data_IF_098140177116
#
_entry.id   IF_098140177116
#
_cell.length_a   1.000
_cell.length_b   1.000
_cell.length_c   1.000
_cell.angle_alpha   90.00
_cell.angle_beta   90.00
_cell.angle_gamma   90.00
#
_symmetry.space_group_name_H-M   'P 1'
#
loop_
_entity.id
_entity.type
_entity.pdbx_description
1 polymer ?
#
# COMPACT_ATOMS: atom_id res chain seq x y z
N UNK A 1 -33.16 -20.02 6.33
CA UNK A 1 -33.54 -18.37 5.22
C UNK A 1 -32.47 -17.40 5.60
N UNK A 2 -32.02 -16.85 4.55
CA UNK A 2 -30.57 -15.94 4.85
C UNK A 2 -31.66 -14.43 5.43
N UNK A 3 -31.37 -14.35 6.54
CA UNK A 3 -31.40 -12.79 7.27
C UNK A 3 -31.37 -11.80 6.24
N UNK A 4 -32.22 -10.85 6.22
CA UNK A 4 -32.22 -9.44 5.27
C UNK A 4 -30.46 -8.91 5.74
N UNK A 5 -30.06 -8.44 6.93
CA UNK A 5 -28.81 -8.33 7.39
C UNK A 5 -27.87 -8.78 6.55
N UNK A 6 -27.27 -10.72 6.61
CA UNK A 6 -26.75 -10.97 5.41
C UNK A 6 -26.43 -10.71 4.12
N UNK A 7 -28.02 -10.33 3.56
CA UNK A 7 -28.04 -9.54 2.19
C UNK A 7 -27.32 -8.80 2.00
N UNK A 8 -27.79 -7.48 2.65
CA UNK A 8 -27.38 -6.79 2.93
C UNK A 8 -25.76 -6.34 3.05
N UNK A 9 -24.76 -7.16 3.80
CA UNK A 9 -23.38 -7.32 4.21
C UNK A 9 -23.06 -7.45 2.91
N UNK A 10 -23.26 -9.09 2.54
CA UNK A 10 -23.37 -9.37 0.81
C UNK A 10 -22.76 -8.73 -0.01
N UNK A 11 -24.32 -7.78 -0.29
CA UNK A 11 -24.14 -6.87 -1.46
C UNK A 11 -22.44 -5.48 -1.07
N UNK A 12 -22.90 -5.06 -0.12
CA UNK A 12 -21.95 -3.76 0.17
C UNK A 12 -20.74 -4.34 0.64
N UNK A 13 -20.10 -6.01 0.39
CA UNK A 13 -18.97 -6.28 0.57
C UNK A 13 -18.95 -6.51 -1.10
N UNK A 14 -19.32 -6.74 -1.76
CA UNK A 14 -19.20 -7.23 -3.33
C UNK A 14 -19.62 -5.93 -3.66
N UNK A 15 -19.74 -4.64 -3.79
CA UNK A 15 -19.94 -3.65 -4.19
C UNK A 15 -18.53 -2.54 -3.53
N UNK A 16 -17.57 -2.87 -2.71
CA UNK A 16 -16.61 -2.93 -2.25
C UNK A 16 -15.51 -4.02 -2.85
N UNK A 17 -14.94 -5.01 -3.21
CA UNK A 17 -14.76 -5.50 -4.43
C UNK A 17 -14.92 -5.09 -5.45
N UNK A 18 -16.28 -4.57 -6.20
CA UNK A 18 -15.80 -4.00 -7.79
C UNK A 18 -15.07 -2.64 -7.65
N UNK A 19 -15.31 -1.70 -6.42
CA UNK A 19 -14.97 -0.57 -6.44
C UNK A 19 -13.65 -0.01 -6.16
N UNK A 20 -12.92 -0.92 -5.12
CA UNK A 20 -11.82 -0.92 -4.57
C UNK A 20 -11.05 -1.50 -5.58
N UNK A 21 -9.59 -0.66 -5.97
CA UNK A 21 -8.56 -1.40 -6.83
C UNK A 21 -7.99 -2.14 -6.46
N UNK A 22 -7.27 -2.39 -4.89
CA UNK A 22 -6.18 -3.20 -3.78
C UNK A 22 -7.39 -3.44 -2.50
N UNK A 23 -7.29 -4.85 -2.76
CA UNK A 23 -8.08 -5.97 -1.82
C UNK A 23 -6.86 -6.49 -0.97
N UNK A 24 -6.57 -6.62 0.27
CA UNK A 24 -5.79 -6.93 1.02
C UNK A 24 -6.34 -7.91 2.60
N UNK A 25 -5.52 -9.25 2.10
CA UNK A 25 -6.41 -10.29 3.21
C UNK A 25 -5.58 -10.32 4.05
N UNK A 26 -5.59 -10.28 5.07
CA UNK A 26 -5.04 -10.13 6.64
C UNK A 26 -5.40 -11.30 7.62
N UNK A 27 -4.61 -12.03 8.15
CA UNK A 27 -4.20 -12.94 9.18
C UNK A 27 -4.41 -12.14 10.83
N UNK A 28 -4.79 -12.18 11.90
CA UNK A 28 -4.56 -11.69 12.84
C UNK A 28 -4.94 -13.26 13.58
N UNK A 29 -3.70 -13.04 14.62
CA UNK A 29 -4.25 -14.16 15.89
C UNK A 29 -3.38 -13.33 16.93
N UNK A 30 -4.19 -13.32 17.90
CA UNK A 30 -3.41 -13.14 19.68
C UNK A 30 -3.84 -11.68 19.41
N UNK A 31 -4.58 -10.68 18.63
CA UNK A 31 -4.22 -9.63 18.91
C UNK A 31 -5.45 -8.72 19.64
N UNK A 32 -4.60 -8.05 21.04
CA UNK A 32 -5.28 -7.30 21.95
C UNK A 32 -6.34 -5.94 21.10
N UNK A 33 -7.36 -6.05 22.07
CA UNK A 33 -8.47 -4.95 21.50
C UNK A 33 -7.59 -3.57 20.95
N UNK A 34 -6.50 -3.13 22.28
CA UNK A 34 -5.97 -2.05 21.83
C UNK A 34 -5.11 -1.72 20.74
N UNK A 35 -4.49 -3.09 20.21
CA UNK A 35 -3.58 -3.12 19.24
C UNK A 35 -4.51 -3.25 17.98
N UNK A 36 -5.73 -3.57 17.98
CA UNK A 36 -6.36 -3.87 16.79
C UNK A 36 -6.78 -2.28 16.71
N UNK A 37 -7.74 -1.92 17.51
CA UNK A 37 -7.99 -0.39 17.59
C UNK A 37 -7.19 0.37 17.13
N UNK A 38 -5.80 0.26 17.82
CA UNK A 38 -4.62 1.24 16.53
C UNK A 38 -4.71 0.70 15.34
N UNK A 39 -4.69 -0.27 14.96
CA UNK A 39 -4.58 -0.81 13.48
C UNK A 39 -5.61 -0.39 12.17
N UNK A 40 -6.53 -0.08 13.01
CA UNK A 40 -8.10 0.39 12.15
C UNK A 40 -7.65 1.94 12.26
N UNK A 41 -7.00 2.26 13.13
CA UNK A 41 -6.94 4.13 13.25
C UNK A 41 -5.67 4.29 11.82
N UNK A 42 -5.19 3.58 12.41
CA UNK A 42 -3.68 3.50 11.01
C UNK A 42 -4.26 3.48 9.68
N UNK A 43 -5.24 2.16 9.86
CA UNK A 43 -5.81 1.93 8.28
C UNK A 43 -6.74 3.52 8.05
N UNK A 44 -7.55 3.94 8.68
CA UNK A 44 -8.12 5.13 8.53
C UNK A 44 -7.61 6.25 7.89
N UNK A 45 -6.93 6.04 8.39
CA UNK A 45 -5.56 7.68 8.72
C UNK A 45 -4.88 7.48 7.17
N UNK A 46 -4.96 6.66 6.67
CA UNK A 46 -4.12 6.56 5.41
C UNK A 46 -5.52 5.46 4.33
N UNK A 47 -6.69 5.46 4.36
CA UNK A 47 -7.85 6.17 4.14
C UNK A 47 -8.16 4.53 3.39
N UNK A 48 -7.95 3.84 4.26
CA UNK A 48 -7.88 2.64 4.05
C UNK A 48 -9.31 1.64 4.95
N UNK A 49 -9.88 1.24 4.09
CA UNK A 49 -11.13 1.02 4.80
C UNK A 49 -11.32 -1.11 5.16
N UNK A 50 -10.80 -0.99 6.72
CA UNK A 50 -10.65 -2.07 7.38
C UNK A 50 -11.85 -3.03 8.01
N UNK A 51 -12.83 -4.13 7.43
CA UNK A 51 -13.53 -4.70 7.77
C UNK A 51 -12.96 -5.99 8.31
N UNK A 52 -14.04 -6.66 8.82
CA UNK A 52 -13.79 -8.18 9.67
C UNK A 52 -15.42 -8.72 9.50
N UNK A 53 -15.71 -9.90 8.58
CA UNK A 53 -16.63 -10.19 8.08
C UNK A 53 -16.47 -11.51 8.43
N UNK A 54 -17.67 -12.06 8.30
CA UNK A 54 -17.80 -13.67 8.18
C UNK A 54 -16.99 -14.38 7.15
N UNK A 55 -16.35 -15.02 6.96
CA UNK A 55 -15.23 -15.70 5.87
C UNK A 55 -16.74 -16.64 5.08
N UNK A 56 -17.52 -17.01 5.22
CA UNK A 56 -19.03 -17.68 4.37
C UNK A 56 -19.77 -16.34 3.33
N UNK A 57 -19.86 -15.14 4.60
CA UNK A 57 -19.84 -14.01 4.03
C UNK A 57 -19.50 -13.45 2.72
N UNK A 58 -18.06 -13.64 3.38
CA UNK A 58 -16.58 -12.94 2.14
C UNK A 58 -16.77 -13.87 1.24
N UNK A 59 -16.63 -14.71 1.08
CA UNK A 59 -17.08 -16.09 0.00
C UNK A 59 -18.06 -15.80 -0.76
N UNK A 60 -19.15 -15.67 -0.35
CA UNK A 60 -20.25 -15.07 -1.29
C UNK A 60 -20.75 -13.96 -2.07
N UNK A 61 -19.83 -12.73 -1.39
CA UNK A 61 -19.12 -11.46 -2.20
C UNK A 61 -18.33 -11.74 -3.18
N UNK A 62 -17.17 -12.67 -2.70
CA UNK A 62 -16.12 -12.93 -3.68
C UNK A 62 -16.97 -13.67 -5.31
N UNK A 63 -17.68 -14.55 -4.56
CA UNK A 63 -18.28 -14.88 -6.27
C UNK A 63 -19.38 -14.20 -6.72
N UNK A 64 -20.22 -13.09 -6.07
CA UNK A 64 -21.05 -11.92 -7.18
C UNK A 64 -20.27 -11.38 -7.77
N UNK A 65 -18.87 -10.97 -6.91
CA UNK A 65 -17.85 -9.98 -7.37
C UNK A 65 -17.33 -10.71 -8.89
N UNK A 66 -17.31 -11.73 -9.03
CA UNK A 66 -17.02 -12.61 -10.38
C UNK A 66 -15.05 -12.86 -9.45
N UNK A 67 -15.40 -13.51 -8.65
CA UNK A 67 -13.42 -13.71 -8.48
C UNK A 67 -14.04 -15.64 -7.48
N UNK A 68 -14.25 -16.58 -8.46
CA UNK A 68 -15.17 -17.90 -7.61
C UNK A 68 -13.19 -18.42 -7.47
N UNK A 69 -13.46 -19.38 -6.46
CA UNK A 69 -12.68 -20.11 -6.36
C UNK A 69 -11.11 -19.33 -5.71
N UNK A 70 -10.50 -17.77 -6.15
CA UNK A 70 -9.53 -17.55 -5.50
C UNK A 70 -9.05 -17.26 -4.10
N UNK A 71 -10.07 -17.69 -3.33
CA UNK A 71 -10.20 -17.31 -1.91
C UNK A 71 -10.36 -18.47 -1.11
N UNK A 72 -10.59 -19.52 -1.86
CA UNK A 72 -11.23 -20.91 -0.67
C UNK A 72 -10.03 -21.23 0.14
N UNK A 73 -9.31 -21.11 -0.17
CA UNK A 73 -8.09 -21.67 0.40
C UNK A 73 -7.28 -20.57 1.93
N UNK A 74 -7.77 -19.20 1.17
CA UNK A 74 -7.15 -17.63 2.44
C UNK A 74 -7.96 -18.05 3.48
N UNK A 75 -9.19 -17.76 2.62
CA UNK A 75 -10.24 -17.36 3.98
C UNK A 75 -10.52 -18.84 4.78
N UNK A 76 -9.12 -18.91 5.55
CA UNK A 76 -9.38 -20.26 6.67
C UNK A 76 -8.99 -18.95 8.21
N UNK A 77 -9.61 -19.39 9.03
CA UNK A 77 -9.24 -18.78 10.24
C UNK A 77 -10.10 -17.57 10.59
N UNK A 78 -9.17 -16.45 11.34
CA UNK A 78 -9.37 -15.08 11.88
C UNK A 78 -9.11 -14.11 10.55
N UNK A 79 -9.97 -13.92 9.60
CA UNK A 79 -9.16 -12.69 8.26
C UNK A 79 -9.80 -11.32 8.94
N UNK A 80 -8.88 -10.80 8.29
CA UNK A 80 -9.73 -9.08 7.78
C UNK A 80 -9.86 -8.53 6.73
N UNK A 81 -10.10 -8.40 6.47
CA UNK A 81 -9.79 -7.69 4.93
C UNK A 81 -9.73 -6.16 4.65
N UNK A 82 -8.94 -5.65 4.13
CA UNK A 82 -8.33 -4.62 3.78
C UNK A 82 -8.66 -3.88 2.24
N UNK A 83 -9.65 -2.58 2.03
CA UNK A 83 -9.75 -2.41 1.01
C UNK A 83 -9.30 -0.80 0.48
N UNK A 84 -8.63 -0.85 -0.60
CA UNK A 84 -8.26 0.55 -0.88
C UNK A 84 -8.27 0.98 -2.11
N UNK A 85 -8.30 2.12 -2.84
CA UNK A 85 -8.04 2.49 -4.18
C UNK A 85 -6.85 2.95 -4.06
N UNK A 86 -5.58 2.93 -3.93
CA UNK A 86 -4.47 2.90 -4.04
C UNK A 86 -3.70 1.54 -3.18
N UNK A 87 -3.25 0.43 -4.31
CA UNK A 87 -2.81 -0.73 -3.25
C UNK A 87 -1.45 -0.34 -2.40
N UNK A 88 -0.76 0.50 -2.69
CA UNK A 88 0.55 0.93 -1.81
C UNK A 88 0.08 0.73 -0.64
N UNK A 89 -1.16 1.79 -0.37
CA UNK A 89 -1.48 2.38 1.06
C UNK A 89 -1.34 1.42 2.46
N UNK A 90 -1.76 0.03 2.19
CA UNK A 90 -2.52 -0.88 3.25
C UNK A 90 -1.12 -1.33 3.22
N UNK A 91 -0.52 -1.81 2.12
CA UNK A 91 1.05 -2.26 2.16
C UNK A 91 1.89 -1.40 3.04
N UNK A 92 2.02 -0.13 2.58
CA UNK A 92 2.66 0.66 3.73
C UNK A 92 2.20 0.69 5.54
N UNK A 93 1.19 0.60 5.84
CA UNK A 93 0.27 0.31 6.70
C UNK A 93 0.55 -0.98 8.00
N UNK A 94 0.56 -2.00 6.78
CA UNK A 94 0.78 -3.24 7.36
C UNK A 94 2.35 -3.38 7.42
N UNK A 95 3.60 -2.91 6.72
CA UNK A 95 4.55 -2.99 6.92
C UNK A 95 5.07 -2.30 8.09
N UNK A 96 4.71 -1.06 8.40
CA UNK A 96 4.97 -0.63 9.44
C UNK A 96 4.36 -0.95 10.95
N UNK A 97 2.73 -1.79 10.82
CA UNK A 97 2.50 -2.35 11.98
C UNK A 97 3.40 -3.86 11.97
N UNK A 98 3.86 -4.61 11.16
CA UNK A 98 4.91 -5.26 11.48
C UNK A 98 6.15 -5.58 11.82
N UNK A 99 6.18 -4.39 11.39
CA UNK A 99 7.39 -3.50 12.49
C UNK A 99 7.68 -3.54 13.95
N UNK A 100 6.39 -3.28 14.37
CA UNK A 100 6.40 -2.93 16.00
C UNK A 100 5.64 -3.99 16.76
N UNK A 101 5.23 -5.16 15.64
CA UNK A 101 4.39 -6.18 16.09
C UNK A 101 4.46 -7.96 14.83
N UNK A 102 5.54 -8.02 14.85
CA UNK A 102 5.97 -9.00 13.93
C UNK A 102 5.52 -9.98 13.92
N UNK A 103 5.07 -10.80 14.98
CA UNK A 103 3.76 -12.17 14.80
C UNK A 103 2.30 -11.82 15.02
N UNK A 104 2.00 -10.79 15.14
CA UNK A 104 0.42 -10.39 15.55
C UNK A 104 -0.19 -10.16 13.71
N UNK A 105 0.20 -9.83 12.53
CA UNK A 105 -0.69 -9.88 11.54
C UNK A 105 0.30 -10.29 10.49
N UNK A 106 -0.57 -11.73 9.98
CA UNK A 106 0.30 -12.22 8.84
C UNK A 106 -0.69 -11.78 7.24
N UNK A 107 0.24 -10.89 6.12
CA UNK A 107 -1.09 -11.15 5.08
C UNK A 107 -0.79 -12.58 4.26
N UNK A 108 -1.94 -12.67 4.14
CA UNK A 108 -2.27 -14.17 3.20
C UNK A 108 -2.17 -14.02 1.90
N UNK A 109 -2.36 -12.55 1.08
CA UNK A 109 -2.61 -12.12 -0.34
C UNK A 109 -3.00 -10.83 -0.55
N UNK A 110 -3.34 -10.71 -2.08
CA UNK A 110 -3.78 -9.74 -1.88
C UNK A 110 -4.48 -9.39 -3.58
N UNK A 111 -5.12 -9.18 -4.11
CA UNK A 111 -6.10 -8.97 -5.24
C UNK A 111 -6.09 -7.76 -5.38
N UNK A 112 -5.20 -7.19 -6.89
CA UNK A 112 -5.16 -6.02 -7.76
C UNK A 112 -5.36 -6.47 -8.82
N UNK A 113 -6.14 -5.27 -9.06
CA UNK A 113 -6.77 -5.54 -10.89
C UNK A 113 -7.28 -6.57 -11.41
N UNK A 114 -8.04 -7.22 -9.84
CA UNK A 114 -8.56 -9.00 -10.56
C UNK A 114 -7.95 -9.66 -10.73
N UNK A 115 -6.27 -9.42 -10.46
CA UNK A 115 -5.25 -10.58 -10.21
C UNK A 115 -4.55 -11.06 -8.60
N UNK A 116 -4.80 -12.40 -8.64
CA UNK A 116 -4.16 -12.36 -7.16
C UNK A 116 -3.00 -12.27 -7.24
N UNK A 117 -2.41 -11.82 -6.11
CA UNK A 117 -0.55 -11.94 -5.57
C UNK A 117 -0.40 -12.51 -3.93
N UNK A 118 0.70 -13.70 -4.08
CA UNK A 118 0.52 -14.33 -2.63
C UNK A 118 1.21 -13.18 -1.71
N UNK A 119 1.40 -14.52 -0.33
CA UNK A 119 1.42 -13.03 0.76
C UNK A 119 3.39 -12.37 0.41
N UNK A 120 4.19 -13.61 -0.36
CA UNK A 120 5.62 -12.74 -0.47
C UNK A 120 5.85 -11.33 -1.02
N UNK A 121 4.74 -11.24 -2.25
CA UNK A 121 4.62 -9.88 -2.90
C UNK A 121 4.23 -8.29 -2.86
N UNK A 122 3.37 -8.99 -0.88
CA UNK A 122 2.99 -7.72 -0.48
C UNK A 122 4.23 -6.68 -0.27
N UNK A 123 5.47 -7.39 -0.09
CA UNK A 123 6.85 -6.26 0.30
C UNK A 123 6.97 -5.68 -0.75
N UNK A 124 6.97 -6.29 -2.02
CA UNK A 124 7.37 -5.36 -3.31
C UNK A 124 6.08 -3.81 -3.32
N UNK A 125 4.66 -4.38 -3.09
CA UNK A 125 3.69 -3.53 -3.05
C UNK A 125 3.81 -2.35 -1.93
N UNK A 126 4.56 -2.49 -0.51
CA UNK A 126 4.98 -1.68 0.25
C UNK A 126 5.94 -0.79 -0.23
N UNK A 127 6.83 -1.07 -1.10
CA UNK A 127 8.29 -0.37 -1.71
C UNK A 127 8.01 0.72 -2.65
N UNK A 128 6.46 0.20 -3.23
CA UNK A 128 6.23 1.02 -4.29
C UNK A 128 5.69 2.15 -3.88
N UNK A 129 6.16 3.88 -4.87
CA UNK A 129 5.65 5.14 -4.41
C UNK A 129 4.37 5.25 -4.57
N UNK A 130 3.68 5.91 -3.83
CA UNK A 130 2.17 6.16 -4.34
C UNK A 130 1.82 7.18 -5.65
N UNK A 131 0.70 6.58 -6.04
CA UNK A 131 0.07 7.38 -6.84
C UNK A 131 0.76 9.01 -7.18
N UNK A 132 0.69 9.42 -6.30
CA UNK A 132 1.21 11.59 -5.83
C UNK A 132 2.56 11.48 -6.27
N UNK A 133 3.19 10.02 -5.34
CA UNK A 133 4.68 10.44 -5.23
C UNK A 133 5.31 9.84 -6.67
N UNK A 134 4.78 9.18 -7.81
CA UNK A 134 5.31 8.80 -8.57
C UNK A 134 4.80 9.52 -9.56
N UNK A 135 3.76 10.41 -9.90
CA UNK A 135 3.61 11.63 -10.80
C UNK A 135 4.61 12.96 -10.12
N UNK A 136 5.04 12.87 -8.79
CA UNK A 136 5.87 13.88 -8.72
C UNK A 136 7.12 13.64 -8.89
N UNK A 137 7.50 12.15 -9.04
CA UNK A 137 8.57 12.03 -9.23
C UNK A 137 9.11 11.69 -11.49
N UNK A 138 8.01 11.49 -12.04
CA UNK A 138 7.83 11.78 -12.94
C UNK A 138 8.25 13.31 -13.64
N UNK A 139 7.44 14.22 -12.77
CA UNK A 139 7.49 15.78 -13.05
C UNK A 139 8.80 16.14 -12.99
N UNK A 140 9.58 15.35 -11.78
CA UNK A 140 11.22 15.57 -11.20
C UNK A 140 11.89 15.53 -12.53
N UNK A 141 11.49 14.25 -12.74
CA UNK A 141 12.65 13.36 -13.80
C UNK A 141 12.32 14.59 -15.42
N UNK A 142 11.26 14.99 -15.65
CA UNK A 142 11.00 16.02 -16.72
C UNK A 142 11.94 17.43 -16.51
N UNK A 143 11.99 17.81 -15.25
CA UNK A 143 12.84 19.03 -15.11
C UNK A 143 14.24 18.58 -14.48
N UNK A 144 14.64 17.57 -14.80
CA UNK A 144 15.82 17.04 -14.45
C UNK A 144 17.24 16.93 -15.28
N UNK A 145 16.87 17.10 -17.12
CA UNK A 145 17.66 17.73 -17.77
C UNK A 145 18.13 19.01 -17.64
N UNK A 146 17.27 19.96 -17.64
CA UNK A 146 17.25 21.44 -17.67
C UNK A 146 18.09 21.56 -15.95
N UNK A 147 17.78 21.19 -15.21
CA UNK A 147 18.33 21.65 -13.72
C UNK A 147 19.86 20.33 -14.17
N UNK A 148 20.17 19.80 -14.48
CA UNK A 148 21.56 19.06 -14.66
C UNK A 148 22.73 20.05 -15.64
N UNK A 149 21.47 20.29 -16.81
CA UNK A 149 22.70 21.50 -17.53
C UNK A 149 22.91 22.96 -16.75
N UNK A 150 21.98 23.52 -15.92
CA UNK A 150 22.34 24.41 -15.09
C UNK A 150 23.34 24.43 -14.40
N UNK A 151 23.18 23.30 -13.49
CA UNK A 151 24.06 23.17 -12.82
C UNK A 151 25.52 22.83 -13.27
N UNK A 152 25.70 22.19 -13.92
CA UNK A 152 26.93 22.07 -14.94
C UNK A 152 27.52 22.78 -14.93
N UNK A 153 26.87 23.67 -15.99
CA UNK A 153 27.59 25.13 -16.01
C UNK A 153 27.53 26.31 -14.97
N UNK A 154 26.92 26.46 -13.62
CA UNK A 154 27.33 26.50 -12.48
C UNK A 154 28.66 26.15 -11.86
N UNK A 155 28.80 24.62 -11.84
CA UNK A 155 29.77 24.00 -11.31
C UNK A 155 31.38 24.37 -12.30
N UNK A 156 31.28 24.65 -13.89
CA UNK A 156 32.11 25.27 -14.55
C UNK A 156 33.12 26.09 -14.00
N UNK A 157 32.07 27.10 -13.91
CA UNK A 157 32.63 28.14 -13.56
C UNK A 157 32.82 28.74 -12.02
N UNK A 158 32.34 27.98 -10.98
CA UNK A 158 32.43 27.50 -9.68
C UNK A 158 33.77 26.89 -9.88
N UNK A 159 34.48 26.11 -10.05
CA UNK A 159 35.87 25.23 -10.05
C UNK A 159 36.75 26.75 -10.90
N UNK A 160 36.51 27.07 -11.92
CA UNK A 160 37.21 28.17 -12.33
C UNK A 160 37.72 29.26 -10.95
N UNK A 161 37.04 29.72 -10.69
CA UNK A 161 36.58 30.71 -9.51
C UNK A 161 37.58 30.19 -8.40
N UNK A 162 37.82 28.56 -8.03
CA UNK A 162 38.25 28.05 -7.20
C UNK A 162 39.78 28.02 -7.35
N UNK A 163 39.94 27.97 -8.84
CA UNK A 163 42.06 27.93 -9.13
C UNK A 163 42.22 29.20 -9.05
N UNK A 164 40.90 30.10 -9.21
CA UNK A 164 41.93 31.28 -9.33
C UNK A 164 41.91 32.04 -8.07
N UNK A 165 41.34 31.62 -6.90
CA UNK A 165 41.36 31.98 -5.60
C UNK A 165 42.41 31.31 -5.23
N UNK A 166 42.88 29.77 -5.29
CA UNK A 166 43.96 28.97 -4.95
C UNK A 166 45.20 30.04 -5.12
N UNK A 167 45.00 30.15 -6.82
CA UNK A 167 46.33 30.69 -7.42
C UNK A 167 46.65 32.03 -6.34
N UNK A 168 45.66 32.88 -6.49
CA UNK A 168 45.93 33.88 -5.26
C UNK A 168 46.26 33.90 -3.72
N UNK A 169 45.60 32.37 -2.95
CA UNK A 169 46.25 32.14 -2.16
C UNK A 169 47.71 31.89 -1.87
N UNK A 170 48.25 30.98 -3.24
CA UNK A 170 49.82 30.61 -3.19
C UNK A 170 50.48 31.71 -3.66
N UNK A 171 49.93 32.90 -3.88
CA UNK A 171 51.03 34.19 -4.48
C UNK A 171 51.30 35.32 -3.09
N UNK A 172 50.34 35.31 -2.56
CA UNK A 172 50.13 35.91 -1.23
C UNK A 172 50.73 35.50 0.09
#
# INVERSE_FOLDING_TARGET
MPTEQKINIVKNTAEKFKNYSGVYFTRYTGIDVKTITKLRKSFRDNNVDYSITKNTLTKLAAKEAGFEGLFDDILSGQVGVAYSEDPTAPAKVIKNFKKDNEDLLDVLGLLFEGKFYSSEQYIEFANLPSKEESLTKMLMMFNQPITKLASTLNSSFGNLLGVLNNLKNTKS
#
